data_IF_391649556817
#
_entry.id   IF_391649556817
#
_cell.length_a   1.000
_cell.length_b   1.000
_cell.length_c   1.000
_cell.angle_alpha   90.00
_cell.angle_beta   90.00
_cell.angle_gamma   90.00
#
_symmetry.space_group_name_H-M   'P 1'
#
loop_
_entity.id
_entity.type
_entity.pdbx_description
1 polymer ?
2 non-polymer ?
3 water ?
#
# COMPACT_ATOMS: atom_id res chain seq x y z
N UNK A 11 -24.53 23.00 -6.50
CA UNK A 11 -23.48 23.94 -6.90
C UNK A 11 -22.36 23.26 -7.67
N UNK A 12 -22.60 22.97 -8.95
CA UNK A 12 -21.62 22.27 -9.76
C UNK A 12 -20.44 23.17 -10.10
N UNK A 13 -19.25 22.60 -10.04
CA UNK A 13 -18.02 23.35 -10.33
C UNK A 13 -17.25 22.68 -11.46
N UNK A 14 -17.46 23.17 -12.68
CA UNK A 14 -16.85 22.57 -13.86
C UNK A 14 -15.90 23.55 -14.55
N UNK A 15 -14.88 23.01 -15.20
CA UNK A 15 -13.82 23.83 -15.79
C UNK A 15 -13.60 23.47 -17.26
N UNK A 16 -14.22 22.37 -17.70
CA UNK A 16 -14.02 21.86 -19.05
C UNK A 16 -15.03 22.41 -20.07
N UNK A 17 -14.52 22.97 -21.16
CA UNK A 17 -15.35 23.43 -22.26
C UNK A 17 -14.50 23.64 -23.52
N UNK A 18 -15.15 23.86 -24.65
CA UNK A 18 -14.46 23.99 -25.92
C UNK A 18 -14.00 25.41 -26.22
N UNK A 19 -12.73 25.70 -25.95
CA UNK A 19 -12.18 27.01 -26.25
C UNK A 19 -10.94 26.89 -27.13
N UNK A 20 -10.60 25.66 -27.50
CA UNK A 20 -9.41 25.39 -28.29
C UNK A 20 -9.72 25.47 -29.78
N UNK A 21 -8.74 25.92 -30.56
CA UNK A 21 -8.88 25.96 -32.01
C UNK A 21 -7.49 25.92 -32.66
N UNK A 22 -7.44 25.36 -33.86
CA UNK A 22 -6.19 25.25 -34.61
C UNK A 22 -6.28 26.05 -35.90
N UNK A 23 -5.42 27.05 -36.04
CA UNK A 23 -5.46 27.93 -37.20
C UNK A 23 -4.84 27.30 -38.44
N UNK A 24 -3.59 26.86 -38.31
CA UNK A 24 -2.86 26.27 -39.42
C UNK A 24 -3.11 24.78 -39.54
N UNK A 25 -2.24 24.09 -40.25
CA UNK A 25 -2.37 22.64 -40.38
C UNK A 25 -1.43 21.93 -39.42
N UNK A 26 -1.61 20.62 -39.28
CA UNK A 26 -0.78 19.84 -38.38
C UNK A 26 0.45 19.31 -39.12
N UNK A 27 1.52 19.04 -38.38
CA UNK A 27 2.70 18.42 -38.94
C UNK A 27 2.77 16.95 -38.53
N UNK A 28 2.59 16.06 -39.50
CA UNK A 28 2.55 14.63 -39.23
C UNK A 28 3.89 14.06 -38.80
N UNK A 29 3.88 13.26 -37.75
CA UNK A 29 5.09 12.61 -37.25
C UNK A 29 4.86 11.11 -37.13
N UNK A 30 5.95 10.35 -37.01
CA UNK A 30 5.86 8.91 -36.93
C UNK A 30 6.85 8.33 -35.91
N UNK A 31 6.36 7.48 -35.02
CA UNK A 31 7.21 6.79 -34.06
C UNK A 31 8.18 5.84 -34.75
N UNK A 32 9.32 5.59 -34.12
CA UNK A 32 10.27 4.60 -34.60
C UNK A 32 9.65 3.20 -34.51
N UNK A 33 10.24 2.24 -35.22
CA UNK A 33 9.71 0.88 -35.23
C UNK A 33 9.70 0.28 -33.84
N UNK A 34 10.77 0.52 -33.08
CA UNK A 34 10.91 -0.04 -31.74
C UNK A 34 9.93 0.58 -30.76
N UNK A 35 9.80 1.90 -30.79
CA UNK A 35 8.90 2.60 -29.88
C UNK A 35 7.44 2.26 -30.20
N UNK A 36 7.16 1.95 -31.46
CA UNK A 36 5.83 1.58 -31.89
C UNK A 36 5.43 0.21 -31.35
N UNK A 37 6.40 -0.69 -31.26
CA UNK A 37 6.17 -2.03 -30.74
C UNK A 37 5.90 -2.01 -29.23
N UNK A 38 6.50 -1.03 -28.55
CA UNK A 38 6.30 -0.89 -27.12
C UNK A 38 4.95 -0.26 -26.82
N UNK A 39 4.54 0.70 -27.66
CA UNK A 39 3.26 1.37 -27.47
C UNK A 39 2.08 0.41 -27.61
N UNK A 40 2.14 -0.47 -28.61
CA UNK A 40 1.09 -1.47 -28.82
C UNK A 40 1.03 -2.42 -27.63
N UNK A 41 2.18 -2.61 -26.99
CA UNK A 41 2.26 -3.47 -25.82
C UNK A 41 1.54 -2.80 -24.65
N UNK A 42 1.73 -1.50 -24.52
CA UNK A 42 1.03 -0.73 -23.49
C UNK A 42 -0.47 -0.76 -23.74
N UNK A 43 -0.86 -0.80 -25.01
CA UNK A 43 -2.27 -0.76 -25.40
C UNK A 43 -2.96 -2.10 -25.30
N UNK A 44 -2.20 -3.19 -25.16
CA UNK A 44 -2.80 -4.52 -25.20
C UNK A 44 -2.16 -5.54 -24.26
N UNK A 45 -0.85 -5.44 -24.07
CA UNK A 45 -0.12 -6.50 -23.37
C UNK A 45 0.46 -6.09 -22.02
N UNK A 46 0.15 -4.88 -21.58
CA UNK A 46 0.78 -4.36 -20.37
C UNK A 46 -0.08 -4.47 -19.11
N UNK A 47 -1.36 -4.15 -19.25
CA UNK A 47 -2.25 -4.13 -18.09
C UNK A 47 -3.36 -5.17 -18.22
N UNK A 48 -3.73 -5.77 -17.08
CA UNK A 48 -4.80 -6.77 -17.05
C UNK A 48 -6.16 -6.09 -17.05
N UNK A 49 -6.29 -5.00 -16.30
CA UNK A 49 -7.52 -4.24 -16.25
C UNK A 49 -7.48 -3.05 -17.21
N UNK A 50 -8.43 -3.00 -18.14
CA UNK A 50 -8.48 -1.92 -19.12
C UNK A 50 -9.08 -0.65 -18.51
N UNK A 51 -9.58 -0.76 -17.29
CA UNK A 51 -10.22 0.37 -16.62
C UNK A 51 -9.21 1.23 -15.90
N UNK A 52 -7.96 0.77 -15.83
CA UNK A 52 -6.94 1.48 -15.08
C UNK A 52 -6.36 2.67 -15.84
N UNK A 53 -6.87 2.93 -17.03
CA UNK A 53 -6.38 4.08 -17.79
C UNK A 53 -6.80 5.36 -17.09
N UNK A 54 -7.94 5.31 -16.41
CA UNK A 54 -8.42 6.44 -15.64
C UNK A 54 -7.48 6.69 -14.46
N UNK A 55 -7.06 5.61 -13.81
CA UNK A 55 -6.11 5.68 -12.71
C UNK A 55 -4.80 6.35 -13.13
N UNK A 56 -4.27 5.95 -14.28
CA UNK A 56 -2.97 6.44 -14.73
C UNK A 56 -3.00 7.93 -15.07
N UNK A 57 -4.03 8.35 -15.80
CA UNK A 57 -4.18 9.75 -16.17
C UNK A 57 -4.37 10.64 -14.94
N UNK A 58 -5.11 10.14 -13.95
CA UNK A 58 -5.26 10.88 -12.70
C UNK A 58 -3.91 11.00 -12.00
N UNK A 59 -3.10 9.95 -12.09
CA UNK A 59 -1.76 9.98 -11.51
C UNK A 59 -0.92 11.05 -12.20
N UNK A 60 -0.92 11.03 -13.53
CA UNK A 60 -0.22 12.03 -14.33
C UNK A 60 -0.68 13.44 -13.97
N UNK A 61 -1.99 13.64 -13.96
CA UNK A 61 -2.57 14.94 -13.63
C UNK A 61 -2.10 15.41 -12.25
N UNK A 62 -2.04 14.48 -11.31
CA UNK A 62 -1.64 14.81 -9.95
C UNK A 62 -0.18 15.20 -9.88
N UNK A 63 0.68 14.45 -10.57
CA UNK A 63 2.10 14.77 -10.59
C UNK A 63 2.34 16.14 -11.23
N UNK A 64 1.63 16.41 -12.30
CA UNK A 64 1.72 17.70 -12.99
C UNK A 64 1.35 18.85 -12.04
N UNK A 65 0.30 18.65 -11.25
CA UNK A 65 -0.13 19.64 -10.27
C UNK A 65 0.88 19.86 -9.16
N UNK A 66 1.54 18.79 -8.72
CA UNK A 66 2.58 18.91 -7.70
C UNK A 66 3.77 19.71 -8.21
N UNK A 67 4.18 19.41 -9.44
CA UNK A 67 5.33 20.09 -10.04
C UNK A 67 5.09 21.58 -10.16
N UNK A 68 3.84 21.94 -10.47
CA UNK A 68 3.46 23.34 -10.59
C UNK A 68 3.45 24.03 -9.23
N UNK A 69 2.88 23.35 -8.25
CA UNK A 69 2.79 23.90 -6.90
C UNK A 69 4.17 24.10 -6.29
N UNK A 70 4.96 23.03 -6.27
CA UNK A 70 6.32 23.08 -5.75
C UNK A 70 7.10 24.22 -6.38
N UNK A 71 6.87 24.46 -7.66
CA UNK A 71 7.54 25.54 -8.38
C UNK A 71 7.08 26.89 -7.86
N UNK A 72 5.76 27.09 -7.81
CA UNK A 72 5.20 28.36 -7.37
C UNK A 72 5.53 28.66 -5.91
N UNK A 73 5.49 27.64 -5.07
CA UNK A 73 5.81 27.80 -3.66
C UNK A 73 7.28 28.18 -3.49
N UNK A 74 8.14 27.58 -4.31
CA UNK A 74 9.57 27.87 -4.28
C UNK A 74 9.86 29.29 -4.74
N UNK A 75 9.13 29.76 -5.74
CA UNK A 75 9.32 31.10 -6.27
C UNK A 75 8.58 32.14 -5.44
N UNK A 76 7.80 31.67 -4.48
CA UNK A 76 7.04 32.56 -3.62
C UNK A 76 5.85 33.19 -4.32
N UNK A 77 5.38 32.56 -5.38
CA UNK A 77 4.24 33.07 -6.13
C UNK A 77 2.93 32.54 -5.56
N UNK A 78 1.84 33.27 -5.79
CA UNK A 78 0.51 32.85 -5.35
C UNK A 78 0.11 31.56 -6.06
N UNK A 79 -0.85 30.84 -5.48
CA UNK A 79 -1.29 29.58 -6.06
C UNK A 79 -2.66 29.72 -6.75
N UNK A 80 -2.74 29.29 -8.01
CA UNK A 80 -3.99 29.30 -8.77
C UNK A 80 -4.85 28.11 -8.40
N UNK A 81 -6.05 28.00 -8.98
CA UNK A 81 -6.86 26.79 -8.79
C UNK A 81 -6.10 25.56 -9.30
N UNK A 82 -5.80 24.64 -8.38
CA UNK A 82 -5.11 23.41 -8.71
C UNK A 82 -6.06 22.24 -8.57
N UNK A 83 -6.63 21.80 -9.68
CA UNK A 83 -7.69 20.79 -9.64
C UNK A 83 -7.53 19.77 -10.75
N UNK A 84 -8.29 18.68 -10.64
CA UNK A 84 -8.38 17.68 -11.69
C UNK A 84 -9.84 17.50 -12.06
N UNK A 85 -10.16 17.63 -13.34
CA UNK A 85 -11.54 17.50 -13.78
C UNK A 85 -11.72 16.39 -14.81
N UNK A 86 -12.74 15.57 -14.60
CA UNK A 86 -13.13 14.56 -15.56
C UNK A 86 -14.54 14.83 -16.08
N UNK A 87 -14.76 14.56 -17.35
CA UNK A 87 -16.06 14.77 -17.96
C UNK A 87 -16.44 13.58 -18.84
N UNK A 88 -17.67 13.08 -18.68
CA UNK A 88 -18.19 12.03 -19.55
C UNK A 88 -19.26 12.57 -20.48
N UNK A 89 -19.34 11.99 -21.68
CA UNK A 89 -20.34 12.38 -22.67
C UNK A 89 -20.82 11.17 -23.46
N UNK A 90 -22.00 10.67 -23.13
CA UNK A 90 -22.54 9.48 -23.75
C UNK A 90 -22.90 9.71 -25.22
N UNK A 91 -23.48 10.87 -25.51
CA UNK A 91 -23.89 11.21 -26.87
C UNK A 91 -22.69 11.19 -27.83
N UNK A 92 -21.59 11.81 -27.41
CA UNK A 92 -20.38 11.83 -28.22
C UNK A 92 -19.47 10.64 -27.94
N UNK A 93 -19.85 9.83 -26.94
CA UNK A 93 -19.06 8.68 -26.54
C UNK A 93 -17.62 9.03 -26.23
N UNK A 94 -17.41 9.93 -25.28
CA UNK A 94 -16.07 10.36 -24.91
C UNK A 94 -15.87 10.52 -23.41
N UNK A 95 -14.61 10.54 -23.00
CA UNK A 95 -14.25 10.85 -21.63
C UNK A 95 -13.07 11.83 -21.64
N UNK A 96 -13.16 12.86 -20.82
CA UNK A 96 -12.17 13.93 -20.81
C UNK A 96 -11.54 14.08 -19.44
N UNK A 97 -10.23 14.38 -19.41
CA UNK A 97 -9.59 14.71 -18.15
C UNK A 97 -8.66 15.91 -18.35
N UNK A 98 -8.88 16.94 -17.55
CA UNK A 98 -8.09 18.15 -17.62
C UNK A 98 -7.52 18.48 -16.26
N UNK A 99 -6.26 18.90 -16.23
CA UNK A 99 -5.65 19.37 -14.99
C UNK A 99 -5.05 20.75 -15.21
N UNK A 100 -5.10 21.59 -14.17
CA UNK A 100 -4.48 22.92 -14.23
C UNK A 100 -3.05 22.88 -13.72
N UNK A 101 -2.35 21.79 -14.02
CA UNK A 101 -0.99 21.61 -13.54
C UNK A 101 0.02 22.28 -14.44
N UNK A 102 1.27 21.89 -14.31
CA UNK A 102 2.30 22.36 -15.23
C UNK A 102 1.98 21.71 -16.57
N UNK A 103 2.28 22.40 -17.65
CA UNK A 103 1.91 21.88 -18.95
C UNK A 103 2.99 21.04 -19.60
N UNK A 104 2.88 20.87 -20.91
CA UNK A 104 3.92 20.25 -21.71
C UNK A 104 4.33 21.19 -22.82
N UNK A 105 5.63 21.33 -23.03
CA UNK A 105 6.13 22.13 -24.15
C UNK A 105 5.89 21.37 -25.44
N UNK A 106 6.17 22.04 -26.56
CA UNK A 106 6.04 21.38 -27.86
C UNK A 106 6.98 20.19 -27.92
N UNK A 107 8.20 20.38 -27.42
CA UNK A 107 9.21 19.33 -27.48
C UNK A 107 8.78 18.11 -26.69
N UNK A 108 8.13 18.32 -25.56
CA UNK A 108 7.65 17.20 -24.75
C UNK A 108 6.49 16.47 -25.42
N UNK A 109 5.69 17.20 -26.20
CA UNK A 109 4.60 16.58 -26.94
C UNK A 109 5.15 15.73 -28.08
N UNK A 110 6.38 16.04 -28.49
CA UNK A 110 7.07 15.26 -29.51
C UNK A 110 8.00 14.22 -28.90
N UNK A 111 9.01 14.70 -28.16
CA UNK A 111 10.06 13.85 -27.60
C UNK A 111 9.52 12.77 -26.68
N UNK A 112 8.89 13.19 -25.58
CA UNK A 112 8.30 12.26 -24.63
C UNK A 112 7.40 11.26 -25.33
N UNK A 113 7.37 10.04 -24.80
CA UNK A 113 6.59 8.96 -25.42
C UNK A 113 7.30 8.51 -26.70
N UNK A 142 6.23 8.44 -16.22
CA UNK A 142 5.71 9.56 -16.99
C UNK A 142 5.79 9.29 -18.48
N UNK A 143 4.66 9.43 -19.17
CA UNK A 143 4.62 9.21 -20.60
C UNK A 143 4.14 7.82 -20.96
N UNK A 144 4.47 6.85 -20.11
CA UNK A 144 4.00 5.48 -20.32
C UNK A 144 2.54 5.33 -19.89
N UNK A 145 2.20 5.88 -18.72
CA UNK A 145 0.85 5.83 -18.19
C UNK A 145 -0.16 6.48 -19.11
N UNK A 146 0.26 7.52 -19.83
CA UNK A 146 -0.64 8.22 -20.74
C UNK A 146 -1.09 7.35 -21.90
N UNK A 147 -0.15 6.63 -22.52
CA UNK A 147 -0.47 5.84 -23.70
C UNK A 147 -1.33 4.63 -23.36
N UNK A 148 -1.52 4.37 -22.06
CA UNK A 148 -2.42 3.32 -21.63
C UNK A 148 -3.85 3.63 -22.05
N UNK A 149 -4.10 4.87 -22.45
CA UNK A 149 -5.42 5.31 -22.87
C UNK A 149 -5.86 4.62 -24.15
N UNK A 150 -4.90 4.12 -24.93
CA UNK A 150 -5.22 3.48 -26.20
C UNK A 150 -5.67 2.04 -26.02
N UNK A 151 -5.92 1.65 -24.76
CA UNK A 151 -6.55 0.38 -24.47
C UNK A 151 -8.06 0.47 -24.73
N UNK A 152 -8.60 1.67 -24.60
CA UNK A 152 -10.04 1.89 -24.73
C UNK A 152 -10.34 2.98 -25.75
N UNK A 153 -9.30 3.54 -26.33
CA UNK A 153 -9.46 4.66 -27.25
C UNK A 153 -9.06 4.33 -28.69
N UNK A 154 -9.90 4.72 -29.64
CA UNK A 154 -9.54 4.58 -31.04
C UNK A 154 -8.83 5.84 -31.52
N UNK A 155 -9.30 6.98 -31.05
CA UNK A 155 -8.74 8.27 -31.44
C UNK A 155 -8.70 9.21 -30.24
N UNK A 156 -7.52 9.79 -29.97
CA UNK A 156 -7.32 10.64 -28.80
C UNK A 156 -6.90 12.06 -29.18
N UNK A 157 -7.44 13.04 -28.45
CA UNK A 157 -7.20 14.46 -28.72
C UNK A 157 -6.61 15.11 -27.48
N UNK A 158 -5.50 15.83 -27.64
CA UNK A 158 -4.78 16.40 -26.50
C UNK A 158 -4.41 17.87 -26.68
N UNK A 159 -4.64 18.65 -25.64
CA UNK A 159 -4.25 20.05 -25.62
C UNK A 159 -3.46 20.36 -24.35
N UNK A 160 -2.33 21.03 -24.51
CA UNK A 160 -1.48 21.34 -23.36
C UNK A 160 -0.82 22.70 -23.52
N UNK A 161 -0.56 23.35 -22.39
CA UNK A 161 0.14 24.61 -22.38
C UNK A 161 0.97 24.75 -21.10
N UNK A 162 2.27 24.89 -21.27
CA UNK A 162 3.19 24.99 -20.13
C UNK A 162 2.86 26.17 -19.25
N UNK A 163 3.12 26.04 -17.95
CA UNK A 163 2.83 27.09 -16.99
C UNK A 163 3.88 28.20 -17.07
N UNK A 164 4.93 27.93 -17.85
CA UNK A 164 5.97 28.92 -18.08
C UNK A 164 5.40 30.16 -18.76
N UNK A 165 5.72 31.34 -18.21
CA UNK A 165 5.21 32.63 -18.72
C UNK A 165 5.60 32.87 -20.17
N UNK A 166 4.62 33.18 -21.01
CA UNK A 166 4.86 33.44 -22.41
C UNK A 166 4.92 32.17 -23.25
N UNK A 167 4.19 31.16 -22.81
CA UNK A 167 4.18 29.86 -23.50
C UNK A 167 3.02 29.77 -24.47
N UNK A 168 3.14 28.88 -25.44
CA UNK A 168 2.09 28.68 -26.44
C UNK A 168 1.37 27.35 -26.23
N UNK A 169 0.11 27.30 -26.64
CA UNK A 169 -0.66 26.08 -26.57
C UNK A 169 -0.47 25.21 -27.81
N UNK A 170 -0.53 23.89 -27.62
CA UNK A 170 -0.35 22.97 -28.73
C UNK A 170 -1.36 21.83 -28.72
N UNK A 171 -1.65 21.31 -29.91
CA UNK A 171 -2.56 20.19 -30.09
C UNK A 171 -1.81 18.91 -30.44
N UNK A 172 -2.31 17.79 -29.94
CA UNK A 172 -1.72 16.49 -30.23
C UNK A 172 -2.83 15.52 -30.61
N UNK A 173 -2.67 14.85 -31.74
CA UNK A 173 -3.69 13.93 -32.23
C UNK A 173 -3.08 12.59 -32.63
N UNK A 174 -3.80 11.50 -32.35
CA UNK A 174 -3.37 10.18 -32.77
C UNK A 174 -4.52 9.20 -32.74
N UNK A 175 -4.43 8.16 -33.59
CA UNK A 175 -5.53 7.22 -33.74
C UNK A 175 -5.12 5.78 -33.42
N UNK A 176 -4.02 5.62 -32.70
CA UNK A 176 -3.60 4.29 -32.26
C UNK A 176 -2.45 3.69 -33.05
N UNK A 177 -2.31 4.12 -34.30
CA UNK A 177 -1.17 3.71 -35.11
C UNK A 177 0.07 4.49 -34.66
N UNK A 178 1.17 4.32 -35.38
CA UNK A 178 2.41 4.99 -35.02
C UNK A 178 2.52 6.41 -35.56
N UNK A 179 1.38 6.99 -35.93
CA UNK A 179 1.37 8.34 -36.50
C UNK A 179 0.58 9.33 -35.66
N UNK A 180 1.22 10.43 -35.29
CA UNK A 180 0.55 11.48 -34.52
C UNK A 180 0.73 12.84 -35.19
N UNK A 181 -0.15 13.77 -34.86
CA UNK A 181 -0.08 15.11 -35.43
C UNK A 181 0.16 16.14 -34.34
N UNK A 182 0.73 17.27 -34.72
CA UNK A 182 0.99 18.35 -33.77
C UNK A 182 0.80 19.71 -34.43
N UNK A 183 0.02 20.57 -33.77
CA UNK A 183 -0.23 21.90 -34.26
C UNK A 183 -0.30 22.89 -33.11
N UNK A 184 -0.03 24.15 -33.40
CA UNK A 184 -0.18 25.21 -32.42
C UNK A 184 -1.65 25.54 -32.26
N UNK A 185 -2.13 25.49 -31.03
CA UNK A 185 -3.55 25.72 -30.74
C UNK A 185 -3.72 26.95 -29.86
N UNK A 186 -4.82 27.66 -30.07
CA UNK A 186 -5.16 28.78 -29.20
C UNK A 186 -6.33 28.40 -28.31
N UNK A 187 -6.58 29.20 -27.28
CA UNK A 187 -7.68 28.95 -26.37
C UNK A 187 -7.41 27.75 -25.49
N UNK A 188 -6.13 27.48 -25.27
CA UNK A 188 -5.73 26.35 -24.43
C UNK A 188 -5.32 26.86 -23.05
N UNK A 189 -5.96 26.34 -22.02
CA UNK A 189 -5.67 26.75 -20.67
C UNK A 189 -4.38 26.11 -20.20
N UNK A 190 -3.67 26.81 -19.33
CA UNK A 190 -2.45 26.26 -18.74
C UNK A 190 -2.75 24.94 -18.05
N UNK A 191 -1.97 23.92 -18.38
CA UNK A 191 -2.22 22.58 -17.89
C UNK A 191 -2.37 21.62 -19.05
N UNK A 192 -3.11 20.54 -18.84
CA UNK A 192 -3.29 19.56 -19.90
C UNK A 192 -4.70 19.03 -19.96
N UNK A 193 -5.24 18.98 -21.18
CA UNK A 193 -6.59 18.47 -21.40
C UNK A 193 -6.53 17.28 -22.34
N UNK A 194 -7.00 16.13 -21.87
CA UNK A 194 -6.97 14.92 -22.68
C UNK A 194 -8.38 14.44 -23.00
N UNK A 195 -8.71 14.48 -24.28
CA UNK A 195 -10.00 14.03 -24.78
C UNK A 195 -9.87 12.66 -25.43
N UNK A 196 -10.56 11.67 -24.87
CA UNK A 196 -10.54 10.31 -25.39
C UNK A 196 -11.83 9.91 -26.09
N UNK A 197 -11.72 9.47 -27.34
CA UNK A 197 -12.86 8.91 -28.05
C UNK A 197 -12.84 7.39 -27.92
N UNK A 198 -13.72 6.88 -27.06
CA UNK A 198 -13.73 5.46 -26.71
C UNK A 198 -14.03 4.56 -27.91
N UNK A 199 -13.52 3.33 -27.85
CA UNK A 199 -13.85 2.33 -28.87
C UNK A 199 -15.32 1.93 -28.78
N UNK A 200 -15.75 1.11 -29.72
CA UNK A 200 -17.13 0.64 -29.78
C UNK A 200 -17.51 -0.18 -28.53
N UNK A 201 -16.65 -1.12 -28.16
CA UNK A 201 -16.94 -1.98 -27.02
C UNK A 201 -16.43 -1.40 -25.69
N UNK A 202 -16.03 -0.14 -25.72
CA UNK A 202 -15.56 0.53 -24.53
C UNK A 202 -16.39 1.77 -24.21
N UNK A 203 -17.62 1.78 -24.71
CA UNK A 203 -18.52 2.90 -24.50
C UNK A 203 -18.91 3.07 -23.04
N UNK A 204 -18.67 2.04 -22.24
CA UNK A 204 -19.02 2.04 -20.83
C UNK A 204 -18.37 3.17 -20.06
N UNK A 205 -17.16 3.55 -20.48
CA UNK A 205 -16.40 4.58 -19.78
C UNK A 205 -16.87 5.99 -20.14
N UNK A 206 -18.03 6.07 -20.79
CA UNK A 206 -18.65 7.35 -21.10
C UNK A 206 -19.85 7.54 -20.19
N UNK A 207 -20.11 6.56 -19.34
CA UNK A 207 -21.21 6.61 -18.39
C UNK A 207 -20.71 7.09 -17.03
N UNK A 208 -21.38 8.09 -16.48
CA UNK A 208 -21.00 8.68 -15.19
C UNK A 208 -20.99 7.64 -14.07
N UNK A 209 -21.95 6.72 -14.10
CA UNK A 209 -22.03 5.68 -13.09
C UNK A 209 -20.78 4.82 -13.07
N UNK A 210 -20.40 4.31 -14.24
CA UNK A 210 -19.22 3.47 -14.38
C UNK A 210 -17.96 4.20 -13.94
N UNK A 211 -17.80 5.43 -14.42
CA UNK A 211 -16.58 6.20 -14.16
C UNK A 211 -16.45 6.59 -12.70
N UNK A 212 -17.56 6.92 -12.06
CA UNK A 212 -17.53 7.25 -10.64
C UNK A 212 -17.04 6.04 -9.83
N UNK A 213 -17.49 4.85 -10.23
CA UNK A 213 -17.06 3.62 -9.57
C UNK A 213 -15.55 3.44 -9.66
N UNK A 214 -14.98 3.69 -10.83
CA UNK A 214 -13.55 3.49 -11.05
C UNK A 214 -12.71 4.54 -10.33
N UNK A 215 -13.19 5.78 -10.31
CA UNK A 215 -12.47 6.86 -9.67
C UNK A 215 -12.42 6.65 -8.15
N UNK A 216 -13.51 6.19 -7.56
CA UNK A 216 -13.54 6.00 -6.11
C UNK A 216 -12.80 4.73 -5.70
N UNK A 217 -12.50 3.89 -6.68
CA UNK A 217 -11.80 2.63 -6.43
C UNK A 217 -10.30 2.82 -6.33
N UNK A 218 -9.73 3.54 -7.29
CA UNK A 218 -8.27 3.67 -7.39
C UNK A 218 -7.72 5.01 -6.91
N UNK A 219 -8.58 6.03 -6.86
CA UNK A 219 -8.11 7.39 -6.63
C UNK A 219 -8.90 8.13 -5.55
N UNK A 220 -9.05 7.48 -4.40
CA UNK A 220 -9.79 8.07 -3.28
C UNK A 220 -8.89 8.94 -2.42
N UNK A 221 -7.59 8.88 -2.68
CA UNK A 221 -6.60 9.57 -1.86
C UNK A 221 -5.76 10.52 -2.69
N UNK A 222 -6.26 10.90 -3.86
CA UNK A 222 -5.53 11.82 -4.74
C UNK A 222 -5.18 13.10 -4.00
N UNK A 223 -3.98 13.63 -4.24
CA UNK A 223 -3.45 14.73 -3.46
C UNK A 223 -4.08 16.08 -3.83
N UNK A 224 -4.80 16.15 -4.95
CA UNK A 224 -5.47 17.38 -5.35
C UNK A 224 -6.96 17.17 -5.56
N UNK A 225 -7.76 18.24 -5.40
CA UNK A 225 -9.21 18.22 -5.61
C UNK A 225 -9.60 17.62 -6.95
N UNK A 226 -10.42 16.57 -6.92
CA UNK A 226 -10.86 15.90 -8.14
C UNK A 226 -12.37 16.01 -8.32
N UNK A 227 -12.77 16.52 -9.49
CA UNK A 227 -14.18 16.69 -9.80
C UNK A 227 -14.58 15.81 -10.99
N UNK A 228 -15.77 15.23 -10.91
CA UNK A 228 -16.32 14.44 -12.01
C UNK A 228 -17.67 15.00 -12.45
N UNK A 229 -17.70 15.59 -13.63
CA UNK A 229 -18.90 16.26 -14.13
C UNK A 229 -19.38 17.37 -13.19
N UNK A 230 -18.43 18.06 -12.56
CA UNK A 230 -18.74 19.15 -11.66
C UNK A 230 -18.88 18.76 -10.19
N UNK A 231 -18.98 17.46 -9.92
CA UNK A 231 -19.13 16.98 -8.56
C UNK A 231 -17.81 16.54 -7.94
N UNK A 232 -17.59 16.95 -6.69
CA UNK A 232 -16.40 16.57 -5.97
C UNK A 232 -16.42 15.08 -5.63
N UNK A 233 -15.26 14.44 -5.70
CA UNK A 233 -15.17 13.00 -5.51
C UNK A 233 -14.28 12.62 -4.32
N UNK A 234 -13.01 13.01 -4.40
CA UNK A 234 -12.02 12.66 -3.39
C UNK A 234 -12.24 13.38 -2.07
N UNK A 235 -12.14 12.63 -0.98
CA UNK A 235 -12.34 13.18 0.36
C UNK A 235 -11.24 12.71 1.30
N UNK A 236 -10.76 11.49 1.06
CA UNK A 236 -9.83 10.83 1.97
C UNK A 236 -8.40 11.34 1.82
N UNK A 237 -7.69 11.43 2.94
CA UNK A 237 -6.31 11.88 2.97
C UNK A 237 -5.35 10.71 3.23
N UNK A 238 -4.39 10.53 2.34
CA UNK A 238 -3.42 9.44 2.46
C UNK A 238 -2.45 9.70 3.61
N UNK A 239 -2.89 9.43 4.82
CA UNK A 239 -2.14 9.79 6.02
C UNK A 239 -0.82 9.01 6.15
N UNK A 240 -0.68 7.93 5.39
CA UNK A 240 0.55 7.14 5.45
C UNK A 240 1.72 7.85 4.80
N UNK A 241 1.45 8.91 4.04
CA UNK A 241 2.51 9.68 3.40
C UNK A 241 3.07 10.76 4.32
N UNK A 242 2.31 11.12 5.35
CA UNK A 242 2.74 12.13 6.31
C UNK A 242 3.89 11.64 7.18
N UNK A 243 4.42 12.55 7.99
CA UNK A 243 5.38 12.17 9.02
C UNK A 243 4.62 11.58 10.20
N UNK A 244 5.11 10.44 10.72
CA UNK A 244 4.42 9.68 11.78
C UNK A 244 4.07 10.54 12.98
N UNK A 245 4.94 11.47 13.33
CA UNK A 245 4.73 12.31 14.50
C UNK A 245 3.61 13.33 14.28
N UNK A 246 3.34 13.64 13.02
CA UNK A 246 2.33 14.64 12.68
C UNK A 246 0.94 14.04 12.56
N UNK A 247 0.87 12.72 12.53
CA UNK A 247 -0.43 12.06 12.38
C UNK A 247 -1.16 11.99 13.70
N UNK A 248 -2.42 12.39 13.69
CA UNK A 248 -3.21 12.48 14.92
C UNK A 248 -3.99 11.20 15.13
N UNK A 249 -4.24 10.88 16.40
CA UNK A 249 -4.87 9.62 16.78
C UNK A 249 -6.26 9.43 16.16
N UNK A 250 -7.02 10.50 16.04
CA UNK A 250 -8.35 10.39 15.44
C UNK A 250 -8.24 10.11 13.94
N UNK A 251 -7.12 10.50 13.35
CA UNK A 251 -6.90 10.25 11.94
C UNK A 251 -6.62 8.77 11.72
N UNK A 252 -5.81 8.20 12.60
CA UNK A 252 -5.55 6.77 12.57
C UNK A 252 -6.85 6.02 12.76
N UNK A 253 -7.70 6.49 13.67
CA UNK A 253 -8.96 5.85 13.95
C UNK A 253 -9.88 5.88 12.73
N UNK A 254 -9.91 7.03 12.06
CA UNK A 254 -10.70 7.16 10.84
C UNK A 254 -10.19 6.21 9.76
N UNK A 255 -8.90 6.24 9.51
CA UNK A 255 -8.31 5.43 8.45
C UNK A 255 -8.43 3.92 8.73
N UNK A 256 -8.27 3.54 10.00
CA UNK A 256 -8.44 2.15 10.38
C UNK A 256 -9.83 1.66 10.03
N UNK A 257 -10.83 2.46 10.36
CA UNK A 257 -12.21 2.06 10.13
C UNK A 257 -12.50 1.98 8.63
N UNK A 258 -11.81 2.79 7.84
CA UNK A 258 -11.96 2.73 6.40
C UNK A 258 -11.36 1.46 5.79
N UNK A 259 -10.08 1.23 6.01
CA UNK A 259 -9.37 0.13 5.35
C UNK A 259 -9.71 -1.23 5.93
N UNK A 260 -10.12 -1.26 7.20
CA UNK A 260 -10.51 -2.50 7.84
C UNK A 260 -12.03 -2.66 7.83
N UNK A 261 -12.73 -1.63 7.37
CA UNK A 261 -14.20 -1.64 7.33
C UNK A 261 -14.78 -2.08 8.67
N UNK A 262 -14.15 -1.65 9.75
CA UNK A 262 -14.59 -2.02 11.10
C UNK A 262 -15.16 -0.81 11.82
N UNK A 263 -15.72 -1.03 13.00
CA UNK A 263 -16.34 0.05 13.75
C UNK A 263 -15.70 0.25 15.12
N UNK A 264 -14.75 -0.64 15.46
CA UNK A 264 -13.99 -0.47 16.69
C UNK A 264 -12.73 0.37 16.46
N UNK A 265 -11.80 0.34 17.41
CA UNK A 265 -10.55 1.08 17.27
C UNK A 265 -9.42 0.07 17.17
N UNK A 266 -8.25 0.51 16.70
CA UNK A 266 -7.08 -0.37 16.68
C UNK A 266 -6.36 -0.37 18.03
N UNK A 267 -5.92 -1.53 18.49
CA UNK A 267 -5.17 -1.61 19.73
C UNK A 267 -3.68 -1.35 19.46
N UNK A 268 -3.26 -1.64 18.25
CA UNK A 268 -1.86 -1.38 17.84
C UNK A 268 -1.80 -0.60 16.54
N UNK A 269 -0.82 0.29 16.45
CA UNK A 269 -0.57 1.06 15.24
C UNK A 269 0.92 1.20 14.94
N UNK A 270 1.31 0.77 13.74
CA UNK A 270 2.70 0.91 13.31
C UNK A 270 2.80 1.71 12.02
N UNK A 271 3.44 2.87 12.11
CA UNK A 271 3.67 3.71 10.93
C UNK A 271 5.10 3.53 10.45
N UNK A 272 5.27 2.77 9.37
CA UNK A 272 6.61 2.41 8.90
C UNK A 272 6.96 3.06 7.56
N UNK A 273 7.96 3.92 7.57
CA UNK A 273 8.47 4.54 6.36
C UNK A 273 9.95 4.23 6.19
N UNK A 274 10.35 3.83 4.98
CA UNK A 274 11.74 3.48 4.71
C UNK A 274 12.15 3.75 3.27
N UNK A 275 13.45 3.94 3.05
CA UNK A 275 13.98 4.22 1.72
C UNK A 275 15.12 3.27 1.36
N UNK A 276 15.83 2.78 2.38
CA UNK A 276 17.04 1.98 2.20
C UNK A 276 16.75 0.67 1.47
N UNK A 277 15.99 -0.23 2.12
CA UNK A 277 15.70 -1.51 1.47
C UNK A 277 14.90 -1.28 0.19
N UNK A 278 13.71 -0.74 0.35
CA UNK A 278 12.85 -0.36 -0.76
C UNK A 278 11.98 0.82 -0.33
N UNK A 279 11.30 1.44 -1.28
CA UNK A 279 10.39 2.52 -0.94
C UNK A 279 9.16 1.97 -0.23
N UNK A 280 8.91 2.45 0.99
CA UNK A 280 7.79 1.94 1.77
C UNK A 280 7.07 3.02 2.57
N UNK A 281 5.81 3.24 2.23
CA UNK A 281 4.92 4.08 3.04
C UNK A 281 3.73 3.23 3.49
N UNK A 282 3.75 2.79 4.74
CA UNK A 282 2.73 1.86 5.20
C UNK A 282 2.24 2.13 6.62
N UNK A 283 1.00 1.73 6.89
CA UNK A 283 0.44 1.75 8.24
C UNK A 283 -0.18 0.40 8.54
N UNK A 284 0.13 -0.16 9.71
CA UNK A 284 -0.41 -1.46 10.11
C UNK A 284 -1.20 -1.35 11.41
N UNK A 285 -2.37 -1.98 11.44
CA UNK A 285 -3.24 -1.93 12.61
C UNK A 285 -3.53 -3.31 13.17
N UNK A 286 -3.58 -3.40 14.48
CA UNK A 286 -4.11 -4.59 15.14
C UNK A 286 -5.51 -4.27 15.65
N UNK A 287 -6.53 -4.94 15.09
CA UNK A 287 -7.93 -4.70 15.47
C UNK A 287 -8.13 -4.93 16.96
N UNK A 288 -9.01 -4.16 17.58
CA UNK A 288 -9.27 -4.30 19.00
C UNK A 288 -10.12 -5.52 19.30
N UNK A 289 -10.91 -5.94 18.33
CA UNK A 289 -11.78 -7.10 18.50
C UNK A 289 -11.01 -8.40 18.27
N UNK A 290 -11.64 -9.52 18.62
CA UNK A 290 -11.03 -10.84 18.41
C UNK A 290 -11.64 -11.54 17.19
N UNK A 291 -10.85 -12.40 16.54
CA UNK A 291 -11.23 -13.17 15.35
C UNK A 291 -12.58 -13.87 15.48
N UNK A 303 -6.92 -7.74 5.66
CA UNK A 303 -6.82 -7.47 4.23
C UNK A 303 -6.08 -6.15 3.95
N UNK A 304 -4.76 -6.18 4.11
CA UNK A 304 -3.92 -5.00 3.87
C UNK A 304 -4.00 -4.56 2.42
N UNK A 305 -4.19 -3.27 2.19
CA UNK A 305 -4.25 -2.72 0.84
C UNK A 305 -2.86 -2.38 0.30
N UNK A 306 -2.71 -2.48 -1.01
CA UNK A 306 -1.43 -2.19 -1.65
C UNK A 306 -1.54 -0.97 -2.55
N UNK A 307 -0.84 0.10 -2.19
CA UNK A 307 -0.88 1.35 -2.95
C UNK A 307 0.48 1.69 -3.54
N UNK A 308 0.47 2.56 -4.54
CA UNK A 308 1.71 3.08 -5.12
C UNK A 308 1.55 4.55 -5.44
N UNK A 309 2.18 5.40 -4.65
CA UNK A 309 2.08 6.85 -4.80
C UNK A 309 0.64 7.33 -4.68
N UNK A 310 -0.02 6.91 -3.60
CA UNK A 310 -1.41 7.26 -3.32
C UNK A 310 -2.37 6.65 -4.35
N UNK A 311 -1.85 5.73 -5.15
CA UNK A 311 -2.65 5.06 -6.16
C UNK A 311 -2.86 3.60 -5.76
N UNK A 312 -4.12 3.16 -5.76
CA UNK A 312 -4.44 1.78 -5.38
C UNK A 312 -3.98 0.79 -6.46
N UNK A 313 -3.62 -0.41 -6.03
CA UNK A 313 -3.17 -1.45 -6.95
C UNK A 313 -3.94 -2.75 -6.71
N UNK A 314 -3.92 -3.22 -5.47
CA UNK A 314 -4.66 -4.40 -5.07
C UNK A 314 -5.38 -4.13 -3.75
N UNK A 315 -6.71 -4.31 -3.76
CA UNK A 315 -7.49 -4.17 -2.54
C UNK A 315 -7.15 -5.29 -1.57
N UNK A 316 -6.95 -6.49 -2.12
CA UNK A 316 -6.52 -7.64 -1.33
C UNK A 316 -5.04 -7.93 -1.56
N UNK A 317 -4.20 -7.52 -0.62
CA UNK A 317 -2.75 -7.73 -0.74
C UNK A 317 -2.29 -8.77 0.26
N UNK A 318 -2.91 -9.94 0.23
CA UNK A 318 -2.59 -11.02 1.15
C UNK A 318 -1.14 -11.47 1.04
N UNK A 319 -0.56 -11.35 -0.15
CA UNK A 319 0.79 -11.81 -0.42
C UNK A 319 1.88 -10.91 0.16
N UNK A 320 1.53 -9.65 0.41
CA UNK A 320 2.48 -8.67 0.93
C UNK A 320 3.00 -9.05 2.31
N UNK A 321 2.19 -9.79 3.07
CA UNK A 321 2.59 -10.25 4.38
C UNK A 321 2.50 -11.77 4.48
N UNK A 322 3.28 -12.36 5.41
CA UNK A 322 3.18 -13.80 5.68
C UNK A 322 1.76 -14.18 6.10
N UNK A 323 1.38 -15.42 5.85
CA UNK A 323 0.03 -15.88 6.14
C UNK A 323 -0.34 -15.73 7.62
N UNK A 324 0.66 -15.86 8.49
CA UNK A 324 0.39 -15.80 9.93
C UNK A 324 0.18 -14.38 10.41
N UNK A 325 0.40 -13.41 9.52
CA UNK A 325 0.17 -12.00 9.84
C UNK A 325 -1.08 -11.47 9.15
N UNK A 326 -1.98 -12.36 8.77
CA UNK A 326 -3.19 -11.96 8.05
C UNK A 326 -4.20 -11.26 8.96
N UNK A 327 -3.91 -11.19 10.25
CA UNK A 327 -4.80 -10.49 11.17
C UNK A 327 -4.48 -9.00 11.16
N UNK A 328 -3.35 -8.65 10.56
CA UNK A 328 -2.97 -7.25 10.42
C UNK A 328 -3.87 -6.54 9.41
N UNK A 329 -4.18 -5.28 9.70
CA UNK A 329 -4.95 -4.46 8.77
C UNK A 329 -4.16 -3.20 8.42
N UNK A 330 -4.52 -2.56 7.33
CA UNK A 330 -3.87 -1.32 6.95
C UNK A 330 -3.45 -1.26 5.48
N UNK A 331 -2.36 -0.56 5.23
CA UNK A 331 -1.95 -0.30 3.86
C UNK A 331 -0.45 -0.24 3.70
N UNK A 332 0.02 -0.62 2.52
CA UNK A 332 1.43 -0.49 2.18
C UNK A 332 1.55 0.25 0.85
N UNK A 333 2.24 1.38 0.86
CA UNK A 333 2.47 2.14 -0.36
C UNK A 333 3.94 2.05 -0.74
N UNK A 334 4.19 1.72 -2.00
CA UNK A 334 5.56 1.54 -2.48
C UNK A 334 5.67 1.80 -3.98
N UNK A 335 6.62 2.65 -4.35
CA UNK A 335 6.87 2.95 -5.75
C UNK A 335 7.50 1.77 -6.49
N UNK A 336 8.24 0.95 -5.74
CA UNK A 336 8.93 -0.21 -6.31
C UNK A 336 7.98 -1.38 -6.50
N UNK A 337 6.85 -1.13 -7.13
CA UNK A 337 5.85 -2.17 -7.34
C UNK A 337 5.09 -1.98 -8.66
N UNK A 338 4.88 -3.09 -9.40
CA UNK A 338 4.13 -3.16 -10.66
C UNK A 338 2.66 -3.54 -10.45
N UNK A 339 1.84 -3.32 -11.46
CA UNK A 339 2.27 -2.75 -12.73
C UNK A 339 1.35 -1.59 -13.12
N UNK A 347 -1.53 -12.49 -11.99
CA UNK A 347 -1.12 -12.31 -10.60
C UNK A 347 0.30 -11.75 -10.50
N UNK A 348 0.82 -11.70 -9.28
CA UNK A 348 2.12 -11.09 -9.03
C UNK A 348 2.86 -11.73 -7.85
N UNK A 349 4.14 -12.02 -8.06
CA UNK A 349 4.98 -12.56 -7.02
C UNK A 349 6.42 -12.70 -7.52
N UNK A 350 7.18 -11.61 -7.43
CA UNK A 350 8.55 -11.62 -7.91
C UNK A 350 9.47 -10.98 -6.87
N UNK A 351 9.43 -9.65 -6.80
CA UNK A 351 10.19 -8.90 -5.80
C UNK A 351 9.36 -8.69 -4.55
N UNK A 352 8.12 -9.17 -4.59
CA UNK A 352 7.21 -9.11 -3.46
C UNK A 352 7.77 -9.82 -2.24
N UNK A 353 8.50 -10.91 -2.49
CA UNK A 353 9.16 -11.64 -1.41
C UNK A 353 10.10 -10.73 -0.65
N UNK A 354 10.75 -9.82 -1.36
CA UNK A 354 11.64 -8.86 -0.73
C UNK A 354 10.88 -8.03 0.28
N UNK A 355 9.76 -7.45 -0.16
CA UNK A 355 8.94 -6.61 0.71
C UNK A 355 8.30 -7.42 1.84
N UNK A 356 7.78 -8.60 1.51
CA UNK A 356 7.13 -9.46 2.50
C UNK A 356 8.08 -9.83 3.64
N UNK A 357 9.36 -9.95 3.32
CA UNK A 357 10.37 -10.28 4.34
C UNK A 357 10.76 -9.05 5.13
N UNK A 358 10.75 -7.89 4.48
CA UNK A 358 11.11 -6.64 5.15
C UNK A 358 10.05 -6.27 6.19
N UNK A 359 8.79 -6.46 5.84
CA UNK A 359 7.70 -6.11 6.73
C UNK A 359 7.57 -7.11 7.88
N UNK A 360 7.92 -8.36 7.62
CA UNK A 360 7.84 -9.40 8.63
C UNK A 360 8.79 -9.13 9.78
N UNK A 361 10.01 -8.69 9.45
CA UNK A 361 11.00 -8.38 10.47
C UNK A 361 10.65 -7.11 11.25
N UNK A 362 10.11 -6.12 10.54
CA UNK A 362 9.71 -4.87 11.17
C UNK A 362 8.54 -5.08 12.13
N UNK A 363 7.60 -5.93 11.73
CA UNK A 363 6.42 -6.21 12.54
C UNK A 363 6.76 -7.08 13.76
N UNK A 364 7.69 -8.01 13.58
CA UNK A 364 8.16 -8.82 14.69
C UNK A 364 8.89 -7.94 15.69
N UNK A 365 9.74 -7.06 15.20
CA UNK A 365 10.46 -6.12 16.06
C UNK A 365 9.49 -5.19 16.75
N UNK A 366 8.44 -4.82 16.04
CA UNK A 366 7.40 -3.94 16.59
C UNK A 366 6.76 -4.59 17.80
N UNK A 367 6.26 -5.81 17.63
CA UNK A 367 5.58 -6.52 18.70
C UNK A 367 6.52 -6.85 19.85
N UNK A 368 7.81 -6.99 19.56
CA UNK A 368 8.77 -7.19 20.63
C UNK A 368 8.92 -5.90 21.45
N UNK A 369 9.06 -4.78 20.75
CA UNK A 369 9.25 -3.49 21.40
C UNK A 369 8.01 -3.05 22.18
N UNK A 370 6.89 -3.70 21.91
CA UNK A 370 5.64 -3.35 22.56
C UNK A 370 5.49 -4.07 23.89
N UNK A 371 6.00 -5.30 23.95
CA UNK A 371 5.94 -6.10 25.16
C UNK A 371 6.79 -5.48 26.27
N UNK A 372 7.92 -4.90 25.88
CA UNK A 372 8.82 -4.27 26.85
C UNK A 372 8.38 -2.85 27.17
N UNK A 373 7.25 -2.43 26.61
CA UNK A 373 6.70 -1.11 26.90
C UNK A 373 5.41 -1.23 27.68
N UNK A 374 4.64 -2.26 27.39
CA UNK A 374 3.39 -2.54 28.10
C UNK A 374 3.14 -4.04 28.11
N UNK A 375 3.78 -4.73 29.06
CA UNK A 375 3.75 -6.18 29.13
C UNK A 375 2.35 -6.73 29.35
N UNK A 376 1.51 -5.96 30.02
CA UNK A 376 0.16 -6.41 30.35
C UNK A 376 -0.75 -6.29 29.13
N UNK A 377 -0.64 -5.18 28.41
CA UNK A 377 -1.41 -5.03 27.18
C UNK A 377 -0.97 -6.06 26.14
N UNK A 378 0.33 -6.36 26.12
CA UNK A 378 0.86 -7.34 25.18
C UNK A 378 0.40 -8.76 25.54
N UNK A 379 0.26 -9.01 26.84
CA UNK A 379 -0.22 -10.30 27.31
C UNK A 379 -1.61 -10.59 26.77
N UNK A 380 -2.46 -9.57 26.81
CA UNK A 380 -3.82 -9.69 26.26
C UNK A 380 -3.75 -9.89 24.75
N UNK A 381 -2.82 -9.20 24.11
CA UNK A 381 -2.59 -9.35 22.68
C UNK A 381 -2.17 -10.78 22.34
N UNK A 382 -1.23 -11.32 23.11
CA UNK A 382 -0.77 -12.69 22.89
C UNK A 382 -1.91 -13.68 23.05
N UNK A 383 -2.71 -13.48 24.10
CA UNK A 383 -3.84 -14.35 24.38
C UNK A 383 -4.85 -14.35 23.22
N UNK A 384 -4.94 -13.23 22.52
CA UNK A 384 -5.94 -13.06 21.47
C UNK A 384 -5.42 -13.47 20.09
N UNK A 385 -4.12 -13.35 19.87
CA UNK A 385 -3.55 -13.60 18.56
C UNK A 385 -2.39 -14.60 18.58
N UNK A 386 -2.17 -15.24 19.72
CA UNK A 386 -1.14 -16.26 19.81
C UNK A 386 -1.35 -17.40 18.83
N UNK A 387 -2.61 -17.64 18.47
CA UNK A 387 -2.98 -18.65 17.50
C UNK A 387 -2.22 -18.48 16.18
N UNK A 388 -2.16 -17.24 15.71
CA UNK A 388 -1.50 -16.91 14.46
C UNK A 388 0.01 -17.05 14.58
N UNK A 389 0.52 -16.78 15.78
CA UNK A 389 1.95 -16.83 16.03
C UNK A 389 2.45 -18.26 16.14
N UNK A 390 1.63 -19.13 16.75
CA UNK A 390 1.95 -20.54 16.83
C UNK A 390 1.90 -21.15 15.43
N UNK A 391 0.84 -20.82 14.70
CA UNK A 391 0.65 -21.28 13.33
C UNK A 391 1.85 -20.89 12.46
N UNK A 392 2.29 -19.64 12.61
CA UNK A 392 3.42 -19.15 11.85
C UNK A 392 4.70 -19.89 12.15
N UNK A 393 4.92 -20.21 13.43
CA UNK A 393 6.09 -20.95 13.86
C UNK A 393 6.16 -22.33 13.23
N UNK A 394 5.07 -23.09 13.35
CA UNK A 394 5.02 -24.44 12.79
C UNK A 394 5.08 -24.41 11.28
N UNK A 395 4.39 -23.44 10.68
CA UNK A 395 4.31 -23.32 9.23
C UNK A 395 5.67 -23.01 8.59
N UNK A 396 6.51 -22.28 9.32
CA UNK A 396 7.80 -21.81 8.80
C UNK A 396 8.67 -22.95 8.27
N UNK A 397 9.48 -22.65 7.26
CA UNK A 397 10.38 -23.63 6.68
C UNK A 397 11.77 -23.54 7.33
N UNK A 398 12.38 -22.37 7.21
CA UNK A 398 13.70 -22.13 7.80
C UNK A 398 13.61 -22.03 9.32
N UNK A 399 14.71 -22.35 9.98
CA UNK A 399 14.75 -22.35 11.44
C UNK A 399 14.83 -20.92 11.99
N UNK A 400 15.61 -20.08 11.33
CA UNK A 400 15.81 -18.71 11.81
C UNK A 400 14.50 -17.93 11.87
N UNK A 401 13.61 -18.22 10.92
CA UNK A 401 12.30 -17.57 10.89
C UNK A 401 11.43 -18.07 12.05
N UNK A 402 11.61 -19.35 12.41
CA UNK A 402 10.87 -19.92 13.52
C UNK A 402 11.22 -19.26 14.84
N UNK A 403 12.51 -19.04 15.06
CA UNK A 403 12.98 -18.46 16.30
C UNK A 403 12.68 -16.96 16.37
N UNK A 404 12.53 -16.34 15.20
CA UNK A 404 12.15 -14.92 15.14
C UNK A 404 10.71 -14.74 15.60
N UNK A 405 9.81 -15.52 15.02
CA UNK A 405 8.41 -15.48 15.41
C UNK A 405 8.24 -15.93 16.85
N UNK A 406 9.08 -16.87 17.28
CA UNK A 406 9.02 -17.43 18.63
C UNK A 406 9.35 -16.38 19.69
N UNK A 407 10.04 -15.32 19.27
CA UNK A 407 10.40 -14.24 20.18
C UNK A 407 9.17 -13.51 20.70
N UNK A 408 8.03 -13.77 20.06
CA UNK A 408 6.78 -13.14 20.45
C UNK A 408 6.00 -13.99 21.46
N UNK A 409 6.42 -15.24 21.61
CA UNK A 409 5.77 -16.16 22.54
C UNK A 409 5.95 -15.73 23.99
N UNK A 410 5.01 -16.12 24.84
CA UNK A 410 5.05 -15.77 26.26
C UNK A 410 4.50 -16.91 27.10
N UNK A 411 5.24 -17.30 28.14
CA UNK A 411 4.80 -18.35 29.05
C UNK A 411 5.17 -18.02 30.49
N UNK A 412 4.55 -18.73 31.44
CA UNK A 412 4.88 -18.54 32.85
C UNK A 412 6.09 -19.37 33.24
N UNK A 413 6.79 -18.93 34.28
CA UNK A 413 8.01 -19.59 34.71
C UNK A 413 7.95 -19.97 36.18
N UNK A 414 8.81 -20.92 36.57
CA UNK A 414 8.90 -21.34 37.96
C UNK A 414 9.54 -20.27 38.82
N UNK A 415 10.47 -19.53 38.22
CA UNK A 415 11.18 -18.46 38.90
C UNK A 415 10.37 -17.17 38.89
N UNK A 416 9.20 -17.22 38.27
CA UNK A 416 8.32 -16.06 38.23
C UNK A 416 7.01 -16.35 38.95
N UNK A 417 6.40 -15.30 39.53
CA UNK A 417 5.08 -15.41 40.17
C UNK A 417 4.01 -15.80 39.18
N UNK A 418 2.93 -16.39 39.67
CA UNK A 418 1.81 -16.76 38.80
C UNK A 418 1.16 -15.52 38.22
N UNK A 419 0.90 -15.55 36.92
CA UNK A 419 0.24 -14.43 36.25
C UNK A 419 1.20 -13.54 35.48
N UNK A 420 2.49 -13.67 35.77
CA UNK A 420 3.51 -12.90 35.07
C UNK A 420 4.18 -13.75 33.99
N UNK A 421 4.32 -13.16 32.81
CA UNK A 421 4.84 -13.90 31.65
C UNK A 421 6.27 -13.50 31.32
N UNK A 422 6.96 -14.38 30.60
CA UNK A 422 8.32 -14.13 30.16
C UNK A 422 8.55 -14.74 28.78
N UNK A 423 9.48 -14.17 28.04
CA UNK A 423 9.84 -14.69 26.72
C UNK A 423 10.94 -15.74 26.84
N UNK A 424 11.22 -16.42 25.73
CA UNK A 424 12.31 -17.38 25.69
C UNK A 424 13.64 -16.68 25.91
N UNK A 425 13.76 -15.48 25.35
CA UNK A 425 14.96 -14.67 25.51
C UNK A 425 15.23 -14.31 26.96
N UNK A 426 14.20 -13.86 27.66
CA UNK A 426 14.32 -13.48 29.07
C UNK A 426 14.67 -14.70 29.93
N UNK A 427 14.33 -15.88 29.42
CA UNK A 427 14.67 -17.14 30.07
C UNK A 427 16.17 -17.39 29.97
N UNK A 428 16.69 -17.27 28.76
CA UNK A 428 18.10 -17.52 28.49
C UNK A 428 19.01 -16.52 29.20
N UNK A 429 18.48 -15.32 29.43
CA UNK A 429 19.22 -14.29 30.13
C UNK A 429 19.49 -14.70 31.57
N UNK A 430 18.69 -15.66 32.05
CA UNK A 430 18.84 -16.16 33.41
C UNK A 430 19.45 -17.56 33.42
N UNK A 431 19.74 -18.08 32.24
CA UNK A 431 20.39 -19.38 32.11
C UNK A 431 21.82 -19.34 32.65
N UNK A 432 22.08 -20.15 33.66
CA UNK A 432 23.42 -20.27 34.20
C UNK A 432 24.29 -21.13 33.30
N UNK A 433 25.58 -20.80 33.22
CA UNK A 433 26.53 -21.52 32.38
C UNK A 433 26.10 -21.45 30.91
N UNK A 436 22.59 -24.31 29.19
CA UNK A 436 22.70 -25.57 28.45
C UNK A 436 21.45 -25.87 27.63
N UNK A 437 20.32 -26.03 28.30
CA UNK A 437 19.06 -26.37 27.63
C UNK A 437 17.88 -25.61 28.20
N UNK A 438 16.76 -25.62 27.47
CA UNK A 438 15.52 -25.00 27.92
C UNK A 438 14.48 -26.03 28.36
N UNK A 439 14.12 -25.99 29.64
CA UNK A 439 13.20 -26.97 30.20
C UNK A 439 11.80 -26.38 30.33
N UNK A 440 10.79 -27.20 30.02
CA UNK A 440 9.40 -26.79 30.15
C UNK A 440 8.53 -27.94 30.65
N UNK A 441 7.31 -27.61 31.03
CA UNK A 441 6.36 -28.60 31.53
C UNK A 441 4.94 -28.20 31.18
N UNK A 442 4.21 -29.09 30.53
CA UNK A 442 2.82 -28.84 30.17
C UNK A 442 1.89 -29.51 31.17
N UNK A 443 0.97 -28.74 31.71
CA UNK A 443 0.05 -29.22 32.73
C UNK A 443 -1.25 -28.44 32.70
N UNK A 444 -2.28 -28.96 33.36
CA UNK A 444 -3.61 -28.33 33.41
C UNK A 444 -3.57 -26.91 33.98
N UNK A 445 -2.93 -26.72 35.14
CA UNK A 445 -2.79 -25.39 35.72
C UNK A 445 -1.47 -25.20 36.45
N UNK A 446 -1.25 -23.98 36.95
CA UNK A 446 0.00 -23.63 37.61
C UNK A 446 0.26 -24.50 38.84
N UNK A 447 -0.75 -24.62 39.70
CA UNK A 447 -0.61 -25.38 40.94
C UNK A 447 -0.26 -26.84 40.65
N UNK A 448 -0.94 -27.42 39.67
CA UNK A 448 -0.73 -28.81 39.32
C UNK A 448 0.67 -29.03 38.73
N UNK A 449 1.25 -27.95 38.22
CA UNK A 449 2.59 -28.01 37.66
C UNK A 449 3.65 -27.81 38.73
N UNK A 450 3.33 -26.97 39.71
CA UNK A 450 4.24 -26.69 40.81
C UNK A 450 4.39 -27.90 41.75
N UNK A 451 3.27 -28.53 42.09
CA UNK A 451 3.31 -29.69 42.97
C UNK A 451 3.66 -30.96 42.20
N UNK A 452 4.03 -30.81 40.95
CA UNK A 452 4.46 -31.94 40.13
C UNK A 452 5.81 -32.47 40.61
N UNK A 453 5.99 -33.80 40.52
CA UNK A 453 7.25 -34.42 40.92
C UNK A 453 8.38 -34.11 39.94
N UNK A 454 8.03 -33.98 38.67
CA UNK A 454 9.02 -33.67 37.64
C UNK A 454 9.60 -32.28 37.84
N UNK A 455 8.77 -31.35 38.28
CA UNK A 455 9.24 -30.01 38.57
C UNK A 455 10.08 -30.00 39.84
N UNK A 456 9.62 -30.72 40.85
CA UNK A 456 10.33 -30.80 42.13
C UNK A 456 11.73 -31.33 41.92
N UNK A 457 11.89 -32.23 40.95
CA UNK A 457 13.18 -32.81 40.62
C UNK A 457 14.08 -31.80 39.91
N UNK A 458 13.49 -31.09 38.95
CA UNK A 458 14.20 -30.06 38.19
C UNK A 458 14.49 -28.81 39.02
N UNK A 459 13.51 -28.37 39.79
CA UNK A 459 13.63 -27.12 40.53
C UNK A 459 14.55 -27.25 41.75
N UNK A 460 14.55 -28.42 42.37
CA UNK A 460 15.30 -28.66 43.59
C UNK A 460 16.81 -28.44 43.43
N UNK A 461 17.29 -28.52 42.20
CA UNK A 461 18.72 -28.42 41.93
C UNK A 461 19.12 -27.03 41.41
N UNK A 462 18.68 -26.70 40.20
CA UNK A 462 19.19 -25.53 39.49
C UNK A 462 18.12 -24.66 38.82
N UNK A 463 17.48 -25.24 37.82
CA UNK A 463 17.00 -24.49 36.68
C UNK A 463 15.60 -23.92 36.78
N UNK A 464 15.42 -22.78 36.12
CA UNK A 464 14.11 -22.24 35.85
C UNK A 464 13.39 -23.14 34.85
N UNK A 465 12.11 -23.40 35.11
CA UNK A 465 11.31 -24.24 34.21
C UNK A 465 10.05 -23.51 33.76
N UNK A 466 9.74 -23.62 32.46
CA UNK A 466 8.57 -22.95 31.90
C UNK A 466 7.30 -23.78 32.08
N UNK A 467 6.17 -23.08 32.11
CA UNK A 467 4.87 -23.73 32.29
C UNK A 467 3.89 -23.36 31.17
N UNK A 468 3.38 -24.38 30.48
CA UNK A 468 2.29 -24.18 29.52
C UNK A 468 1.12 -25.05 29.89
N UNK A 469 -0.08 -24.61 29.54
CA UNK A 469 -1.30 -25.25 30.01
C UNK A 469 -2.25 -25.65 28.88
N UNK A 470 -1.74 -25.62 27.66
CA UNK A 470 -2.51 -26.02 26.50
C UNK A 470 -1.68 -26.94 25.62
N UNK A 471 -2.32 -27.96 25.07
CA UNK A 471 -1.63 -28.90 24.21
C UNK A 471 -0.98 -28.22 23.01
N UNK A 472 -1.64 -27.19 22.47
CA UNK A 472 -1.12 -26.52 21.28
C UNK A 472 0.11 -25.68 21.61
N UNK A 473 0.25 -25.30 22.87
CA UNK A 473 1.45 -24.58 23.28
C UNK A 473 2.63 -25.53 23.39
N UNK A 474 2.35 -26.78 23.73
CA UNK A 474 3.40 -27.79 23.87
C UNK A 474 3.87 -28.27 22.49
N UNK A 475 2.91 -28.57 21.62
CA UNK A 475 3.23 -28.98 20.25
C UNK A 475 4.08 -27.93 19.53
N UNK A 476 3.88 -26.67 19.90
CA UNK A 476 4.62 -25.59 19.27
C UNK A 476 6.10 -25.66 19.64
N UNK A 477 6.38 -25.78 20.93
CA UNK A 477 7.77 -25.90 21.39
C UNK A 477 8.43 -27.17 20.86
N UNK A 478 7.67 -28.26 20.77
CA UNK A 478 8.20 -29.52 20.27
C UNK A 478 8.60 -29.38 18.80
N UNK A 479 7.81 -28.64 18.03
CA UNK A 479 8.10 -28.44 16.63
C UNK A 479 9.30 -27.52 16.46
N UNK A 480 9.38 -26.51 17.33
CA UNK A 480 10.46 -25.55 17.29
C UNK A 480 11.80 -26.26 17.47
N UNK A 481 11.76 -27.41 18.14
CA UNK A 481 12.92 -28.27 18.35
C UNK A 481 13.99 -27.58 19.20
N UNK A 482 14.39 -26.37 18.81
CA UNK A 482 15.38 -25.61 19.55
C UNK A 482 15.27 -24.11 19.27
N UNK A 483 15.64 -23.29 20.26
CA UNK A 483 15.62 -21.85 20.11
C UNK A 483 16.98 -21.25 20.47
N UNK A 484 17.47 -20.34 19.65
CA UNK A 484 18.77 -19.70 19.87
C UNK A 484 19.87 -20.75 19.84
N UNK A 485 20.62 -20.83 20.94
CA UNK A 485 21.72 -21.80 21.04
C UNK A 485 21.40 -22.91 22.02
N UNK A 486 20.12 -23.06 22.35
CA UNK A 486 19.67 -24.08 23.31
C UNK A 486 18.57 -24.96 22.71
N UNK A 487 18.28 -26.06 23.40
CA UNK A 487 17.25 -27.00 22.96
C UNK A 487 16.06 -26.96 23.91
N UNK A 488 14.86 -27.15 23.36
CA UNK A 488 13.65 -27.18 24.15
C UNK A 488 13.36 -28.60 24.64
N UNK A 489 13.35 -28.77 25.96
CA UNK A 489 13.23 -30.10 26.55
C UNK A 489 12.10 -30.19 27.57
N UNK A 490 11.26 -31.20 27.41
CA UNK A 490 10.21 -31.48 28.38
C UNK A 490 10.79 -32.11 29.64
N UNK A 491 10.24 -31.77 30.79
CA UNK A 491 10.71 -32.33 32.05
C UNK A 491 10.39 -33.81 32.14
N UNK A 492 9.29 -34.21 31.51
CA UNK A 492 8.87 -35.60 31.49
C UNK A 492 9.71 -36.42 30.50
N UNK A 493 10.99 -36.60 30.83
CA UNK A 493 11.90 -37.34 29.97
C UNK A 493 13.18 -37.72 30.71
#
# INVERSE_FOLDING_TARGET
STQTAEDKEEPLHSIISSTESVQGSTSKHEFQAETKKLLDIVARSLYSEKEVFIRELISNASDALEKLRHKLVSDGQALPEMEIHLQTNAEKGTITIQDTGIGMTQEELVSNLGTIARSGSKAFLDALQNQAEASSKIIGQFGVGFYSAFMVADRVEVYSRSAAPGSLGYQWLSDGSGVFEIAEASGVRTGTKIIIHLKSDCKEFSSEARVRDVVTKYSNFVSFPLYLNGRRMNTLQAIWMMDPKDVREWQHEEFYRYVAQAHDKPRYTLHYKTDAPLNIRSIFYVPDMKPSMFDVSRELGSSVALYSRKVLIQTKATDILPKWLRFIRGVVDSEDIPLNLSRELLQESALIRKLRDVLQQRLIKFFIDQSKKDAEKYAKFFEDYGLFMREGIVTATEQEVKEDIAKLLRYESSALPSGQLTSLSEYASRMRAGTRNIYYLCAPNRHLAEHSPYYEAMKKKDTEVLFCFEQFDELTLLHLREFDKKKLISVETDIVVDHYKE
#
